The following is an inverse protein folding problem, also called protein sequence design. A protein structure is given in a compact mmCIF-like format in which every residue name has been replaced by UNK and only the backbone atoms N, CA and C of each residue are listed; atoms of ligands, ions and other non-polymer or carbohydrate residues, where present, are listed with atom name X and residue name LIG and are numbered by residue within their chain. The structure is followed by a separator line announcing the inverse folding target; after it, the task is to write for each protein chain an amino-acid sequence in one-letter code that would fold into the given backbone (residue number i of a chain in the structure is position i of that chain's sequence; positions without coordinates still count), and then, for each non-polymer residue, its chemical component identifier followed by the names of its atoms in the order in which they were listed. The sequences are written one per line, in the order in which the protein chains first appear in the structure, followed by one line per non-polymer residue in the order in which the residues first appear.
data_IF_648703307116
#
_entry.id   IF_648703307116
#
_cell.length_a   1.000
_cell.length_b   1.000
_cell.length_c   1.000
_cell.angle_alpha   90.00
_cell.angle_beta   90.00
_cell.angle_gamma   90.00
#
_symmetry.space_group_name_H-M   'P 1'
#
loop_
_entity.id
_entity.type
_entity.pdbx_description
1 polymer ?
#
# COMPACT_ATOMS: atom_id res chain seq x y z
N UNK A 1 8.47 13.48 13.69
CA UNK A 1 9.88 13.18 13.90
C UNK A 1 9.38 11.86 14.11
N UNK A 2 9.96 10.38 12.82
CA UNK A 2 9.22 9.21 13.52
C UNK A 2 10.31 8.33 13.67
N UNK A 3 11.61 9.20 14.35
CA UNK A 3 12.95 9.08 15.08
C UNK A 3 12.61 8.88 16.69
N UNK A 4 11.71 9.64 17.15
CA UNK A 4 11.06 9.84 18.65
C UNK A 4 10.09 8.68 19.28
N UNK A 5 9.25 8.78 18.28
CA UNK A 5 8.10 7.53 18.54
C UNK A 5 8.59 5.88 18.18
N UNK A 6 9.43 5.46 17.88
CA UNK A 6 9.99 4.08 17.57
C UNK A 6 10.33 3.53 18.99
N UNK A 7 10.22 2.82 20.14
CA UNK A 7 10.94 2.38 20.83
C UNK A 7 11.82 1.30 20.71
N UNK A 8 11.94 0.79 19.52
CA UNK A 8 12.70 -0.01 18.73
C UNK A 8 14.27 0.85 17.94
N UNK A 9 14.21 1.76 17.35
CA UNK A 9 14.95 2.66 17.05
C UNK A 9 16.02 2.21 17.72
N UNK A 10 17.15 1.81 17.33
CA UNK A 10 18.90 1.76 18.22
C UNK A 10 19.56 2.72 18.27
N UNK A 11 19.20 3.95 17.49
CA UNK A 11 19.66 5.35 18.17
C UNK A 11 18.77 5.74 19.05
N UNK A 12 17.75 5.29 19.34
CA UNK A 12 17.37 6.17 20.09
C UNK A 12 17.72 6.62 21.29
N UNK A 13 18.04 7.61 22.19
CA UNK A 13 18.42 7.64 23.84
C UNK A 13 17.47 8.06 24.68
N UNK A 14 16.11 7.51 24.15
CA UNK A 14 14.79 7.87 24.79
C UNK A 14 14.71 6.70 25.69
N UNK A 15 15.03 6.82 27.45
CA UNK A 15 14.47 5.29 27.95
C UNK A 15 12.90 5.62 28.45
N UNK A 16 12.41 4.64 28.41
CA UNK A 16 12.53 2.94 28.16
C UNK A 16 12.68 2.74 26.46
N UNK A 17 14.41 2.19 26.57
CA UNK A 17 14.75 1.77 25.23
C UNK A 17 14.24 0.24 25.12
N UNK A 18 14.09 -0.60 24.16
CA UNK A 18 13.75 -1.56 24.17
C UNK A 18 14.83 -2.45 23.96
N UNK A 19 15.81 -2.44 23.80
CA UNK A 19 17.27 -2.64 23.52
C UNK A 19 17.78 -2.28 24.63
N UNK A 20 18.20 -3.68 25.21
CA UNK A 20 19.55 -3.34 26.87
C UNK A 20 21.00 -3.15 25.87
N UNK A 21 21.81 -2.96 26.13
CA UNK A 21 23.08 -2.01 26.22
C UNK A 21 23.63 -3.52 25.10
N UNK A 22 23.91 -4.29 25.89
CA UNK A 22 24.71 -5.81 24.94
C UNK A 22 23.67 -6.05 23.52
N UNK A 23 22.73 -5.77 23.53
CA UNK A 23 22.02 -6.07 22.04
C UNK A 23 21.97 -4.82 21.44
N UNK A 24 22.54 -3.87 21.82
CA UNK A 24 22.94 -2.64 20.78
C UNK A 24 24.23 -2.71 20.34
N UNK A 25 24.77 -3.35 21.55
CA UNK A 25 26.34 -3.15 20.74
C UNK A 25 26.71 -4.88 19.92
N UNK A 26 25.71 -5.90 19.82
CA UNK A 26 25.50 -6.41 19.23
C UNK A 26 25.17 -5.93 17.74
N UNK A 27 24.48 -5.28 17.29
CA UNK A 27 23.84 -4.56 16.62
C UNK A 27 24.60 -3.38 16.10
N UNK A 28 25.65 -3.24 16.78
CA UNK A 28 26.42 -1.78 15.83
C UNK A 28 27.57 -2.47 15.41
N UNK A 29 28.16 -4.03 16.01
CA UNK A 29 28.90 -4.71 14.96
C UNK A 29 28.87 -5.41 13.50
N UNK A 30 27.48 -5.56 13.40
CA UNK A 30 27.18 -6.12 12.13
C UNK A 30 27.04 -5.75 11.33
N UNK A 31 27.85 -6.35 10.37
CA UNK A 31 28.29 -5.78 8.56
C UNK A 31 26.81 -6.31 7.74
N UNK A 32 26.72 -5.70 6.93
CA UNK A 32 25.26 -5.93 5.47
C UNK A 32 26.01 -7.55 4.94
N UNK A 33 28.03 -7.28 5.16
CA UNK A 33 28.61 -8.55 4.33
C UNK A 33 28.74 -9.57 5.19
N UNK A 34 28.69 -9.07 6.64
CA UNK A 34 28.62 -10.07 7.75
C UNK A 34 27.70 -11.28 7.71
N UNK A 35 26.61 -10.22 7.79
CA UNK A 35 25.43 -11.16 7.56
C UNK A 35 25.31 -12.12 6.16
N UNK A 36 25.62 -11.57 5.12
CA UNK A 36 25.32 -12.28 3.68
C UNK A 36 26.27 -13.42 3.72
N UNK A 37 27.14 -13.38 4.46
CA UNK A 37 28.03 -14.24 4.93
C UNK A 37 27.82 -15.53 6.08
N UNK A 38 26.81 -15.36 6.36
CA UNK A 38 25.84 -16.73 7.28
C UNK A 38 24.63 -17.16 6.34
N UNK A 39 24.70 -16.90 5.02
CA UNK A 39 23.97 -17.77 4.42
C UNK A 39 24.50 -18.84 3.39
N UNK A 40 24.35 -20.07 3.00
CA UNK A 40 24.67 -20.38 2.27
C UNK A 40 25.05 -20.40 1.28
N UNK A 41 26.26 -20.84 1.04
CA UNK A 41 27.19 -20.60 -0.52
C UNK A 41 28.15 -19.81 -0.41
N UNK A 42 28.11 -18.87 0.84
CA UNK A 42 28.84 -17.31 0.28
C UNK A 42 29.88 -17.86 1.11
N UNK A 43 31.64 -17.81 0.77
CA UNK A 43 32.95 -18.14 1.41
C UNK A 43 33.41 -16.66 1.39
N UNK A 44 33.47 -15.92 0.92
CA UNK A 44 34.38 -14.91 0.54
C UNK A 44 33.06 -13.41 0.30
N UNK A 45 33.79 -12.39 0.99
CA UNK A 45 32.60 -11.27 0.88
C UNK A 45 33.60 -10.25 1.23
N UNK A 46 33.44 -8.75 0.16
CA UNK A 46 34.12 -7.99 0.70
C UNK A 46 33.43 -7.03 1.84
N UNK A 47 34.20 -6.33 2.81
CA UNK A 47 33.55 -5.28 3.95
C UNK A 47 32.86 -4.51 4.22
N UNK A 48 32.93 -3.93 2.48
CA UNK A 48 32.25 -2.94 2.17
C UNK A 48 30.56 -3.39 1.29
N UNK A 49 29.89 -3.53 1.65
CA UNK A 49 28.84 -5.05 0.78
C UNK A 49 28.79 -3.44 -0.59
N UNK A 50 28.04 -2.12 -0.55
CA UNK A 50 27.46 -1.03 -1.44
C UNK A 50 28.68 -0.59 -1.77
N UNK A 51 29.98 -0.97 -1.46
CA UNK A 51 31.03 -0.05 -2.22
C UNK A 51 32.10 -1.88 -3.61
N UNK A 52 31.77 -0.95 -4.52
CA UNK A 52 32.76 -1.57 -5.61
C UNK A 52 34.07 -1.95 -5.13
N UNK A 53 34.31 -3.61 -5.25
CA UNK A 53 35.36 -4.18 -4.98
C UNK A 53 37.00 -3.40 -5.55
N UNK A 54 37.39 -3.76 -4.46
CA UNK A 54 38.76 -3.05 -4.69
C UNK A 54 40.33 -3.72 -3.90
N UNK A 55 40.99 -4.00 -4.65
CA UNK A 55 41.87 -5.11 -4.27
C UNK A 55 42.40 -4.33 -3.11
N UNK A 56 42.76 -3.34 -2.67
CA UNK A 56 43.14 -2.54 -1.26
C UNK A 56 42.30 -2.42 -0.18
N UNK A 57 41.59 -1.45 -0.52
CA UNK A 57 40.36 -0.52 -0.06
C UNK A 57 39.12 -2.05 0.22
N UNK A 58 38.92 -2.44 -0.33
CA UNK A 58 37.53 -3.43 0.12
C UNK A 58 37.67 -4.70 -0.56
N UNK A 59 38.97 -5.56 -0.74
CA UNK A 59 38.82 -6.69 -0.98
C UNK A 59 38.46 -7.71 -0.24
N UNK A 60 37.98 -9.06 -0.82
CA UNK A 60 37.43 -10.01 -0.38
C UNK A 60 38.02 -10.48 0.26
N UNK A 61 37.57 -10.66 1.76
CA UNK A 61 37.90 -11.43 2.82
C UNK A 61 37.20 -12.87 2.97
N UNK A 62 37.76 -13.61 3.65
CA UNK A 62 37.20 -15.06 3.92
C UNK A 62 36.05 -14.19 4.61
N UNK A 63 34.96 -15.31 5.27
CA UNK A 63 33.27 -14.75 6.10
C UNK A 63 33.62 -15.00 7.49
N UNK A 64 34.50 -15.78 7.99
CA UNK A 64 35.32 -15.77 9.16
C UNK A 64 35.77 -14.61 10.01
N UNK A 65 36.15 -13.57 8.96
CA UNK A 65 36.88 -12.67 9.39
C UNK A 65 36.00 -11.19 8.98
N UNK A 66 35.00 -11.55 9.16
CA UNK A 66 33.70 -10.39 8.87
C UNK A 66 32.42 -10.97 10.04
N UNK A 67 32.50 -10.11 10.81
CA UNK A 67 31.37 -9.82 11.93
C UNK A 67 30.00 -9.72 11.39
N UNK A 68 29.40 -11.43 11.90
CA UNK A 68 28.23 -11.72 12.17
C UNK A 68 26.97 -10.80 12.84
N UNK A 69 25.96 -11.59 13.16
CA UNK A 69 25.02 -11.21 13.92
C UNK A 69 24.65 -11.68 15.17
N UNK A 70 25.69 -11.54 16.61
CA UNK A 70 25.29 -12.34 17.72
C UNK A 70 24.31 -11.86 17.99
N UNK A 71 23.44 -13.05 18.11
CA UNK A 71 22.09 -13.38 18.90
C UNK A 71 21.78 -13.42 20.35
N UNK A 72 23.07 -13.77 21.20
CA UNK A 72 23.24 -14.39 22.09
C UNK A 72 22.71 -13.34 23.14
N UNK A 73 22.61 -12.07 23.16
CA UNK A 73 21.81 -10.71 23.64
C UNK A 73 20.56 -10.71 24.50
N UNK A 74 19.79 -12.05 22.23
CA UNK A 74 18.26 -11.69 22.70
C UNK A 74 17.75 -12.84 23.62
N UNK A 75 18.36 -14.01 23.88
CA UNK A 75 18.21 -14.65 24.78
C UNK A 75 17.30 -14.31 26.13
N UNK A 76 16.01 -14.70 25.75
CA UNK A 76 15.10 -14.96 27.11
C UNK A 76 15.08 -16.04 27.99
N UNK A 77 15.05 -15.68 29.07
CA UNK A 77 14.35 -16.84 30.17
C UNK A 77 12.67 -16.88 30.07
N UNK A 78 12.03 -17.81 30.08
CA UNK A 78 10.52 -17.59 29.60
C UNK A 78 10.39 -17.62 31.55
N UNK A 79 9.72 -16.36 31.44
CA UNK A 79 8.91 -16.06 32.94
C UNK A 79 7.47 -16.10 32.36
N UNK A 80 6.86 -17.64 32.75
CA UNK A 80 5.21 -17.48 33.63
C UNK A 80 5.31 -16.55 33.98
N UNK A 81 4.61 -15.07 33.52
CA UNK A 81 3.97 -14.10 34.00
C UNK A 81 2.41 -14.75 34.21
N UNK A 82 1.75 -14.91 35.09
CA UNK A 82 0.15 -14.85 35.11
C UNK A 82 -0.48 -13.97 35.43
N UNK A 83 -1.74 -13.36 34.40
CA UNK A 83 -2.25 -11.41 34.30
C UNK A 83 -3.78 -12.38 35.06
N UNK A 84 -3.66 -11.65 36.18
CA UNK A 84 -5.25 -11.31 36.44
C UNK A 84 -6.34 -10.16 35.95
N UNK A 85 -7.58 -10.14 35.81
CA UNK A 85 -8.66 -9.75 35.09
C UNK A 85 -8.35 -8.12 35.14
N UNK A 86 -9.17 -7.41 34.11
CA UNK A 86 -10.38 -6.65 34.46
C UNK A 86 -11.11 -6.01 33.40
N UNK A 87 -11.92 -6.49 33.35
CA UNK A 87 -12.96 -5.39 31.81
C UNK A 87 -13.21 -4.66 31.50
N UNK A 88 -13.81 -3.16 31.24
CA UNK A 88 -14.79 -2.19 31.31
C UNK A 88 -15.21 -1.86 29.71
N UNK A 89 -16.22 -2.12 29.47
CA UNK A 89 -16.55 -1.49 27.87
C UNK A 89 -16.99 0.16 28.14
N UNK A 90 -16.89 0.97 27.58
CA UNK A 90 -17.66 2.39 27.31
C UNK A 90 -17.96 2.71 25.60
N UNK A 91 -19.20 3.40 25.59
CA UNK A 91 -19.33 3.44 23.77
C UNK A 91 -18.82 4.68 23.39
N UNK A 92 -18.94 5.48 22.30
CA UNK A 92 -18.76 6.44 21.56
C UNK A 92 -19.28 7.47 21.32
N UNK A 93 -19.11 8.48 21.23
CA UNK A 93 -19.62 9.69 20.86
C UNK A 93 -20.36 10.14 19.48
N UNK A 94 -21.86 10.72 19.63
CA UNK A 94 -22.08 10.97 18.51
C UNK A 94 -21.84 12.11 17.80
N UNK A 95 -22.42 12.54 16.79
CA UNK A 95 -22.39 13.79 15.91
C UNK A 95 -21.47 14.27 14.68
N UNK A 96 -21.58 13.80 13.50
CA UNK A 96 -21.75 14.92 12.53
C UNK A 96 -22.92 14.91 11.52
N UNK A 97 -22.95 16.56 11.36
CA UNK A 97 -24.54 16.68 10.74
C UNK A 97 -24.54 16.80 9.19
N UNK A 98 -26.21 16.62 8.83
CA UNK A 98 -26.85 16.22 7.94
C UNK A 98 -26.09 16.85 6.53
N UNK A 99 -26.13 15.54 5.95
CA UNK A 99 -26.08 15.66 4.23
C UNK A 99 -27.57 14.76 4.07
N UNK A 100 -28.23 15.74 3.01
CA UNK A 100 -29.70 15.24 2.57
C UNK A 100 -29.49 13.36 2.28
N UNK A 101 -30.31 12.79 3.19
CA UNK A 101 -30.30 10.87 3.77
C UNK A 101 -30.48 10.38 2.17
N UNK A 102 -31.35 11.03 1.93
CA UNK A 102 -32.10 10.62 0.46
C UNK A 102 -31.49 10.79 -0.90
N UNK A 103 -30.23 11.35 -1.11
CA UNK A 103 -29.24 11.47 -2.07
C UNK A 103 -28.17 10.76 -1.99
N UNK A 104 -28.05 9.98 -0.76
CA UNK A 104 -26.60 9.50 -0.24
C UNK A 104 -27.18 7.99 -0.39
N UNK A 105 -28.75 7.52 0.14
CA UNK A 105 -29.16 6.43 0.12
C UNK A 105 -29.05 5.75 -1.42
N UNK A 106 -29.71 6.74 -2.56
CA UNK A 106 -30.14 6.83 -3.92
C UNK A 106 -28.69 6.48 -4.58
N UNK A 107 -27.59 6.99 -4.46
CA UNK A 107 -26.51 7.14 -4.69
C UNK A 107 -25.88 5.60 -4.45
N UNK A 108 -25.71 4.99 -3.05
CA UNK A 108 -25.45 4.22 -2.21
C UNK A 108 -26.23 2.58 -3.04
N UNK A 109 -27.44 3.37 -3.37
CA UNK A 109 -28.33 2.41 -4.01
C UNK A 109 -28.22 1.68 -5.31
N UNK A 110 -27.46 2.98 -6.12
CA UNK A 110 -27.09 3.18 -7.63
C UNK A 110 -25.66 2.13 -7.87
N UNK A 111 -24.86 2.67 -6.85
CA UNK A 111 -23.54 2.36 -7.13
C UNK A 111 -23.91 0.78 -6.92
N UNK A 112 -24.09 0.30 -5.81
CA UNK A 112 -24.69 -1.09 -5.81
C UNK A 112 -25.01 -1.79 -6.75
N UNK A 113 -26.17 -0.79 -7.28
CA UNK A 113 -26.39 -2.04 -8.68
C UNK A 113 -25.24 -1.92 -9.90
N UNK A 114 -24.72 -0.96 -9.91
CA UNK A 114 -23.28 -1.17 -11.01
C UNK A 114 -22.31 -1.80 -10.25
N UNK A 115 -22.54 -2.09 -8.97
CA UNK A 115 -21.55 -2.91 -8.35
C UNK A 115 -21.77 -4.72 -8.74
N UNK A 116 -23.00 -5.41 -8.60
CA UNK A 116 -23.55 -5.85 -9.52
C UNK A 116 -23.49 -6.40 -10.85
N UNK A 117 -23.59 -4.97 -11.45
CA UNK A 117 -23.46 -5.39 -12.87
C UNK A 117 -21.83 -5.54 -13.00
N UNK A 118 -20.86 -5.03 -12.54
CA UNK A 118 -19.56 -5.22 -12.91
C UNK A 118 -19.24 -6.56 -12.48
N UNK A 119 -20.05 -7.07 -11.25
CA UNK A 119 -19.60 -8.45 -11.10
C UNK A 119 -19.86 -9.43 -12.23
N UNK A 120 -20.87 -9.57 -12.52
CA UNK A 120 -22.08 -9.74 -13.74
C UNK A 120 -21.09 -9.93 -15.35
N UNK A 121 -20.35 -8.82 -15.47
CA UNK A 121 -19.75 -8.31 -16.35
C UNK A 121 -17.98 -9.37 -16.22
N UNK A 122 -17.76 -9.20 -15.22
CA UNK A 122 -16.27 -10.36 -14.82
C UNK A 122 -16.62 -12.03 -14.86
N UNK A 123 -17.52 -12.17 -14.85
CA UNK A 123 -18.27 -13.69 -14.42
C UNK A 123 -18.34 -13.94 -15.63
N UNK A 124 -18.74 -12.85 -16.87
CA UNK A 124 -19.10 -13.66 -18.12
C UNK A 124 -17.91 -13.06 -19.11
N UNK A 125 -16.97 -12.39 -18.56
CA UNK A 125 -15.09 -12.47 -19.54
C UNK A 125 -14.61 -13.57 -19.10
N UNK A 126 -14.87 -13.94 -17.90
CA UNK A 126 -13.99 -14.80 -17.06
C UNK A 126 -14.34 -16.10 -17.98
N UNK A 127 -15.88 -16.73 -17.83
CA UNK A 127 -15.89 -17.69 -18.34
C UNK A 127 -15.87 -17.84 -20.01
N UNK A 128 -15.85 -16.81 -20.91
CA UNK A 128 -15.69 -16.24 -21.97
C UNK A 128 -14.20 -16.55 -22.63
N UNK A 129 -13.43 -16.28 -22.03
CA UNK A 129 -12.21 -15.82 -22.22
C UNK A 129 -10.95 -16.28 -21.09
N UNK A 130 -11.48 -16.75 -19.76
CA UNK A 130 -10.63 -17.19 -18.67
C UNK A 130 -9.50 -16.16 -18.27
N UNK A 131 -8.66 -16.88 -17.05
CA UNK A 131 -7.72 -16.03 -17.07
C UNK A 131 -6.34 -16.65 -17.44
N UNK A 132 -5.30 -15.55 -17.37
CA UNK A 132 -3.92 -15.85 -17.81
C UNK A 132 -3.61 -16.64 -17.02
N UNK A 133 -2.46 -18.06 -17.74
CA UNK A 133 -1.89 -18.95 -17.38
C UNK A 133 -0.89 -18.05 -16.18
N UNK A 134 -0.70 -18.70 -14.84
CA UNK A 134 -0.25 -18.29 -13.76
C UNK A 134 1.86 -18.74 -13.63
N UNK A 135 1.83 -19.44 -14.51
CA UNK A 135 3.12 -19.81 -15.05
C UNK A 135 3.66 -19.67 -16.29
N UNK A 136 2.80 -18.63 -16.95
CA UNK A 136 2.96 -18.05 -18.07
C UNK A 136 4.02 -16.79 -17.78
N UNK A 137 5.03 -16.10 -18.45
CA UNK A 137 5.39 -14.88 -18.32
C UNK A 137 4.37 -13.73 -17.83
N UNK A 138 3.17 -13.76 -18.24
CA UNK A 138 2.05 -12.74 -17.51
C UNK A 138 1.92 -12.66 -16.02
N UNK A 139 1.65 -14.06 -15.57
CA UNK A 139 1.51 -14.84 -14.88
C UNK A 139 2.15 -14.38 -13.75
N UNK A 140 3.42 -14.85 -14.03
CA UNK A 140 4.56 -14.67 -13.36
C UNK A 140 4.62 -13.31 -12.96
N UNK A 141 4.72 -12.53 -13.83
CA UNK A 141 4.66 -10.86 -13.67
C UNK A 141 3.46 -10.43 -12.66
N UNK A 142 2.39 -10.84 -12.49
CA UNK A 142 1.21 -10.75 -11.85
C UNK A 142 1.36 -11.55 -10.35
N UNK A 143 2.62 -12.72 -10.50
CA UNK A 143 2.28 -12.98 -9.02
C UNK A 143 3.19 -12.26 -7.97
N UNK A 144 4.15 -11.57 -8.42
CA UNK A 144 4.38 -10.44 -7.62
C UNK A 144 4.00 -9.43 -7.17
N UNK A 145 2.52 -9.07 -7.46
CA UNK A 145 1.74 -8.18 -6.53
C UNK A 145 0.51 -9.04 -7.06
N UNK A 146 0.82 -10.07 -6.09
CA UNK A 146 -0.98 -10.52 -5.59
C UNK A 146 -1.01 -10.31 -4.08
N UNK A 147 -2.44 -9.98 -4.58
CA UNK A 147 -3.28 -9.71 -3.36
C UNK A 147 -3.31 -10.57 -2.50
N UNK A 148 -3.48 -10.66 -1.15
CA UNK A 148 -3.59 -11.84 -0.44
C UNK A 148 -5.38 -11.24 -0.16
N UNK A 149 -6.18 -12.28 0.75
CA UNK A 149 -7.42 -12.06 0.89
C UNK A 149 -8.19 -11.04 1.38
N UNK A 150 -7.31 -10.50 2.37
CA UNK A 150 -7.65 -9.42 3.04
C UNK A 150 -7.57 -8.11 2.64
N UNK A 151 -6.98 -7.38 1.66
CA UNK A 151 -6.47 -7.22 0.42
C UNK A 151 -7.57 -6.80 -0.69
N UNK A 152 -8.05 -7.88 -0.96
CA UNK A 152 -9.27 -8.45 -1.68
C UNK A 152 -10.42 -7.49 -1.12
N UNK A 153 -10.57 -7.98 0.20
CA UNK A 153 -11.82 -7.39 0.95
C UNK A 153 -11.82 -5.50 0.55
N UNK A 154 -10.73 -5.40 1.24
CA UNK A 154 -10.39 -3.93 1.44
C UNK A 154 -10.57 -3.35 -0.10
N UNK A 155 -10.37 -3.99 -1.46
CA UNK A 155 -10.98 -4.13 -2.76
C UNK A 155 -12.15 -3.82 -3.37
N UNK A 156 -12.85 -4.35 -2.88
CA UNK A 156 -14.41 -4.78 -2.46
C UNK A 156 -15.26 -3.19 -2.29
N UNK A 157 -14.60 -3.18 -0.83
CA UNK A 157 -15.13 -1.92 -0.55
C UNK A 157 -14.82 -0.46 -1.01
N UNK A 158 -13.74 -0.71 -1.66
CA UNK A 158 -12.94 0.84 -2.33
C UNK A 158 -13.76 1.02 -3.56
N UNK A 159 -14.29 -0.29 -4.31
CA UNK A 159 -15.20 -0.90 -5.47
C UNK A 159 -16.47 0.22 -5.11
N UNK A 160 -16.98 -0.20 -4.28
CA UNK A 160 -18.59 0.81 -3.79
C UNK A 160 -18.15 1.91 -3.40
N UNK A 161 -17.57 2.48 -2.55
CA UNK A 161 -16.79 3.91 -2.28
C UNK A 161 -16.84 4.89 -3.90
N UNK A 162 -15.94 4.22 -4.64
CA UNK A 162 -15.67 4.84 -5.84
C UNK A 162 -17.14 5.23 -6.83
N UNK A 163 -17.94 3.70 -6.79
CA UNK A 163 -19.06 4.08 -7.31
C UNK A 163 -19.75 5.15 -6.90
N UNK A 164 -20.45 5.28 -5.67
CA UNK A 164 -20.83 6.05 -4.89
C UNK A 164 -20.86 7.51 -4.74
N UNK A 165 -19.27 7.64 -4.79
CA UNK A 165 -18.56 9.20 -4.98
C UNK A 165 -18.89 9.65 -6.25
N UNK A 166 -18.79 8.96 -7.40
CA UNK A 166 -19.09 9.45 -8.95
C UNK A 166 -20.32 9.62 -8.57
N UNK A 167 -21.32 8.54 -8.55
CA UNK A 167 -22.86 8.83 -8.48
C UNK A 167 -23.03 10.24 -7.64
N UNK A 168 -22.79 10.67 -6.48
CA UNK A 168 -22.82 11.71 -5.77
C UNK A 168 -22.35 13.10 -6.69
N UNK A 169 -21.06 13.12 -6.89
CA UNK A 169 -20.75 14.35 -8.16
C UNK A 169 -21.31 14.56 -9.06
N UNK A 170 -21.79 13.55 -9.98
CA UNK A 170 -22.86 13.47 -11.26
C UNK A 170 -24.31 14.19 -10.47
N UNK A 171 -24.23 13.40 -9.54
CA UNK A 171 -25.94 14.59 -8.94
C UNK A 171 -25.57 16.03 -8.78
N UNK A 172 -24.56 16.12 -7.94
CA UNK A 172 -24.31 17.26 -7.61
C UNK A 172 -23.73 18.48 -9.02
N UNK A 173 -23.46 18.33 -9.84
CA UNK A 173 -23.38 18.73 -10.95
C UNK A 173 -24.47 18.92 -12.02
N UNK A 174 -25.54 18.17 -11.91
CA UNK A 174 -26.57 18.09 -12.54
C UNK A 174 -27.27 19.14 -11.45
N UNK A 175 -27.33 18.44 -10.08
CA UNK A 175 -28.26 20.57 -9.33
C UNK A 175 -27.73 21.60 -9.47
N UNK A 176 -26.47 21.60 -9.66
CA UNK A 176 -25.75 22.94 -10.37
C UNK A 176 -26.18 23.18 -11.60
N UNK A 177 -26.45 22.25 -12.55
CA UNK A 177 -26.45 22.91 -14.08
C UNK A 177 -27.92 23.49 -13.90
N UNK A 178 -29.07 22.69 -13.21
CA UNK A 178 -30.28 22.92 -12.70
C UNK A 178 -30.13 24.43 -12.36
N UNK A 179 -29.91 24.87 -11.11
CA UNK A 179 -29.59 25.88 -10.64
C UNK A 179 -29.15 27.19 -11.19
N UNK A 180 -27.95 27.11 -12.08
CA UNK A 180 -27.60 27.68 -12.88
C UNK A 180 -28.53 28.20 -14.14
N UNK A 181 -29.85 27.86 -14.25
CA UNK A 181 -30.56 28.21 -15.30
C UNK A 181 -31.79 28.92 -14.38
N UNK A 182 -31.95 28.72 -12.95
CA UNK A 182 -32.69 29.61 -12.40
C UNK A 182 -32.45 30.87 -11.28
N UNK A 183 -31.23 30.68 -10.61
CA UNK A 183 -30.97 31.84 -9.87
C UNK A 183 -29.54 32.59 -10.26
N UNK A 184 -30.07 34.08 -9.81
CA UNK A 184 -28.27 34.76 -10.06
C UNK A 184 -27.82 34.46 -8.68
N UNK A 185 -26.23 34.58 -9.50
CA UNK A 185 -24.60 34.28 -8.46
C UNK A 185 -25.24 35.03 -6.79
N UNK A 186 -25.57 34.19 -5.77
CA UNK A 186 -25.12 34.31 -4.65
C UNK A 186 -25.15 33.27 -3.71
N UNK A 187 -24.35 32.29 -4.07
CA UNK A 187 -24.34 31.24 -2.97
C UNK A 187 -23.10 30.37 -3.29
N UNK A 188 -21.85 30.19 -2.12
CA UNK A 188 -20.59 29.79 -2.00
C UNK A 188 -20.30 28.97 -2.76
N UNK A 189 -19.37 28.81 -3.82
CA UNK A 189 -18.47 28.44 -4.86
C UNK A 189 -17.93 27.25 -3.84
N UNK A 190 -18.51 26.40 -3.95
CA UNK A 190 -17.70 25.15 -3.81
C UNK A 190 -17.42 24.53 -5.29
N UNK A 191 -15.97 24.13 -5.25
CA UNK A 191 -15.60 24.00 -6.55
C UNK A 191 -16.22 22.04 -6.33
N UNK A 192 -16.18 21.96 -8.02
CA UNK A 192 -15.87 20.33 -7.99
C UNK A 192 -14.52 19.96 -7.13
N UNK A 193 -13.60 20.63 -7.40
CA UNK A 193 -12.17 20.20 -6.49
C UNK A 193 -12.77 19.90 -5.11
N UNK A 194 -13.45 21.36 -4.14
CA UNK A 194 -13.76 21.22 -2.47
C UNK A 194 -14.40 19.77 -2.40
N UNK A 195 -14.91 19.22 -3.40
CA UNK A 195 -15.74 17.93 -2.60
C UNK A 195 -14.83 16.77 -3.02
N UNK A 196 -13.98 17.01 -3.85
CA UNK A 196 -13.28 15.84 -4.17
C UNK A 196 -11.87 15.81 -2.94
N UNK A 197 -11.46 17.05 -2.86
CA UNK A 197 -10.87 17.41 -1.76
C UNK A 197 -10.95 16.72 -0.39
N UNK A 198 -12.69 17.19 -0.34
CA UNK A 198 -12.96 16.68 1.09
C UNK A 198 -13.08 15.44 1.11
N UNK A 199 -13.44 14.32 0.26
CA UNK A 199 -13.30 12.87 0.20
C UNK A 199 -11.76 12.01 0.85
N UNK A 200 -10.85 12.80 0.03
CA UNK A 200 -9.74 12.76 0.56
C UNK A 200 -9.02 13.15 2.19
N UNK A 201 -10.15 13.32 2.59
CA UNK A 201 -9.77 13.77 4.00
C UNK A 201 -10.31 12.87 5.13
N UNK A 202 -11.44 11.69 4.51
CA UNK A 202 -12.15 11.10 4.89
C UNK A 202 -10.85 9.73 5.64
N UNK A 203 -11.00 9.26 6.64
CA UNK A 203 -10.05 8.01 7.17
C UNK A 203 -11.85 6.71 7.02
N UNK A 204 -11.24 6.15 5.59
CA UNK A 204 -12.18 4.34 5.18
C UNK A 204 -11.81 3.52 6.25
N UNK A 205 -11.04 3.52 6.80
CA UNK A 205 -10.84 2.51 7.81
C UNK A 205 -11.85 2.36 9.00
N UNK A 206 -12.40 3.47 9.64
CA UNK A 206 -13.38 3.62 10.35
C UNK A 206 -14.63 3.14 9.44
N UNK A 207 -14.95 3.26 8.39
CA UNK A 207 -16.45 2.47 7.86
C UNK A 207 -16.16 0.81 7.31
N UNK A 208 -14.94 0.87 6.86
CA UNK A 208 -14.46 -0.60 6.59
C UNK A 208 -14.68 -1.64 8.36
N UNK A 209 -14.58 -1.18 9.28
CA UNK A 209 -14.68 -2.02 10.64
C UNK A 209 -16.09 -2.44 10.41
N UNK A 210 -17.19 -1.40 10.49
CA UNK A 210 -18.77 -1.63 10.89
C UNK A 210 -19.11 -1.89 10.20
N UNK A 211 -18.65 -2.19 8.65
CA UNK A 211 -19.82 -2.53 7.68
C UNK A 211 -19.44 -4.27 7.28
N UNK A 212 -18.03 -4.74 7.72
CA UNK A 212 -17.48 -6.08 7.74
C UNK A 212 -17.96 -6.80 8.77
N UNK A 213 -18.67 -7.65 9.24
CA UNK A 213 -18.39 -8.54 9.92
C UNK A 213 -17.12 -9.06 10.38
N UNK A 214 -16.54 -8.89 11.61
CA UNK A 214 -15.04 -8.64 11.94
C UNK A 214 -14.71 -9.50 11.15
N UNK A 215 -13.42 -8.86 10.13
CA UNK A 215 -12.51 -9.50 9.15
C UNK A 215 -12.25 -11.02 10.61
N UNK A 216 -12.61 -12.20 9.78
CA UNK A 216 -11.93 -13.53 10.54
C UNK A 216 -10.70 -13.76 9.26
N UNK A 217 -10.04 -12.93 10.32
CA UNK A 217 -9.01 -13.46 10.38
C UNK A 217 -9.03 -14.77 11.28
N UNK A 218 -7.89 -15.57 10.39
CA UNK A 218 -7.90 -16.73 10.76
C UNK A 218 -8.02 -16.82 12.68
N UNK A 219 -8.96 -17.93 12.96
CA UNK A 219 -9.13 -17.65 14.12
C UNK A 219 -8.09 -17.73 15.48
N UNK A 220 -6.61 -16.97 15.04
CA UNK A 220 -5.36 -17.02 15.51
C UNK A 220 -4.85 -15.81 15.46
N UNK A 221 -5.65 -14.98 15.05
CA UNK A 221 -4.80 -13.48 14.79
C UNK A 221 -5.09 -12.15 15.36
N UNK A 222 -4.45 -11.49 15.95
CA UNK A 222 -5.07 -10.55 16.79
C UNK A 222 -6.14 -9.56 16.98
N UNK A 223 -6.81 -9.65 18.63
CA UNK A 223 -7.96 -8.41 17.98
C UNK A 223 -7.83 -6.94 18.22
N UNK A 224 -7.84 -6.67 17.00
CA UNK A 224 -7.51 -5.23 16.39
C UNK A 224 -8.30 -4.46 17.52
N UNK A 225 -9.49 -4.57 17.99
CA UNK A 225 -10.54 -4.30 18.90
C UNK A 225 -10.17 -3.83 20.10
N UNK A 226 -9.55 -4.84 20.66
CA UNK A 226 -8.67 -4.80 21.90
C UNK A 226 -8.02 -3.66 22.04
N UNK A 227 -7.67 -2.92 23.99
CA UNK A 227 -6.69 -2.12 24.19
C UNK A 227 -5.26 -2.67 23.48
N UNK A 228 -4.65 -1.31 23.48
CA UNK A 228 -3.14 -1.84 23.31
C UNK A 228 -2.30 -2.68 24.33
N UNK A 229 -1.87 -3.34 24.58
CA UNK A 229 -0.90 -4.12 25.52
C UNK A 229 0.53 -3.63 25.44
N UNK A 230 0.73 -2.74 25.89
CA UNK A 230 2.01 -1.57 26.66
C UNK A 230 3.07 -2.39 27.14
N UNK A 231 2.64 -4.02 28.39
CA UNK A 231 3.94 -4.80 28.79
C UNK A 231 4.54 -5.50 27.48
N UNK A 232 3.77 -6.10 26.72
CA UNK A 232 4.56 -6.68 25.02
C UNK A 232 5.77 -6.17 24.78
N UNK A 233 7.20 -6.86 24.86
CA UNK A 233 8.35 -6.29 24.39
C UNK A 233 8.61 -6.61 23.37
N UNK A 234 7.40 -7.22 22.51
CA UNK A 234 7.55 -7.11 21.22
C UNK A 234 6.20 -6.37 19.86
N UNK A 235 6.72 -6.52 18.54
CA UNK A 235 6.11 -5.56 17.70
C UNK A 235 5.25 -6.54 16.88
N UNK A 236 3.90 -6.08 16.97
CA UNK A 236 2.92 -6.81 15.85
C UNK A 236 3.12 -7.19 14.96
N UNK A 237 2.56 -8.41 14.49
CA UNK A 237 2.91 -8.61 12.94
C UNK A 237 1.97 -7.83 12.62
N UNK A 238 1.49 -6.74 12.51
CA UNK A 238 0.15 -5.86 11.65
C UNK A 238 0.98 -4.82 11.62
N UNK A 239 1.83 -4.35 12.83
CA UNK A 239 2.54 -3.03 13.11
C UNK A 239 1.22 -2.14 13.95
N UNK A 240 0.41 -2.90 13.55
CA UNK A 240 -0.92 -2.13 15.10
C UNK A 240 -0.30 -2.43 16.60
N UNK A 241 -0.83 -1.02 16.91
CA UNK A 241 -0.19 -0.44 18.35
C UNK A 241 1.53 -0.05 18.49
N UNK A 242 1.62 -0.23 17.69
CA UNK A 242 3.04 0.66 17.51
C UNK A 242 2.88 2.42 18.01
N UNK A 243 2.18 3.00 17.61
CA UNK A 243 1.56 4.17 18.09
C UNK A 243 0.12 4.28 19.21
N UNK A 244 0.61 4.19 20.01
CA UNK A 244 -0.09 4.15 21.97
C UNK A 244 -1.22 4.91 21.23
N UNK A 245 -1.09 6.55 20.69
CA UNK A 245 -2.09 7.49 20.74
C UNK A 245 -3.19 7.03 19.33
N UNK A 246 -2.79 6.65 18.58
CA UNK A 246 -3.25 5.94 17.02
C UNK A 246 -2.97 4.48 16.33
N UNK A 247 -3.34 3.83 17.22
CA UNK A 247 -3.15 2.73 17.19
C UNK A 247 -2.86 1.99 15.57
N UNK A 248 -2.97 2.30 14.53
CA UNK A 248 -3.52 2.12 13.13
C UNK A 248 -2.23 2.57 12.78
N UNK A 249 -1.70 3.30 12.53
CA UNK A 249 -0.56 4.66 12.17
C UNK A 249 0.77 3.49 11.36
N UNK A 250 0.97 3.22 10.47
CA UNK A 250 1.93 2.46 9.98
C UNK A 250 1.52 0.82 10.13
N UNK A 251 0.12 0.82 10.18
CA UNK A 251 -0.50 -0.35 10.59
C UNK A 251 -0.67 -0.97 9.02
N UNK A 252 0.04 -2.57 8.55
CA UNK A 252 -0.24 -2.74 7.33
C UNK A 252 -1.27 -3.29 6.60
N UNK A 253 -1.93 -3.43 5.71
CA UNK A 253 -3.16 -3.39 5.13
C UNK A 253 -4.39 -1.78 5.01
N UNK A 254 -3.49 -0.78 5.65
CA UNK A 254 -4.24 0.23 5.23
C UNK A 254 -3.96 1.10 3.92
N UNK A 255 -4.96 2.11 3.87
CA UNK A 255 -4.28 3.34 2.53
C UNK A 255 -3.12 3.72 2.76
N UNK A 256 -2.43 4.10 1.65
CA UNK A 256 -1.64 5.01 1.82
C UNK A 256 -1.83 6.23 2.21
N UNK A 257 -0.52 6.81 3.12
CA UNK A 257 -1.18 8.60 3.60
C UNK A 257 -0.78 9.11 2.01
N UNK A 258 -1.63 10.36 2.13
CA UNK A 258 -1.37 11.10 0.98
C UNK A 258 -0.70 12.43 1.45
N UNK A 259 0.45 12.75 1.30
CA UNK A 259 1.35 13.97 1.67
C UNK A 259 1.06 15.34 0.80
N UNK A 260 -0.16 14.78 -0.55
CA UNK A 260 -0.43 15.99 -1.28
C UNK A 260 -2.34 15.47 -1.72
N UNK A 261 -3.29 16.65 -2.03
CA UNK A 261 -3.99 15.79 -2.83
C UNK A 261 -4.40 15.22 -4.21
N UNK A 262 -5.17 14.04 -4.39
CA UNK A 262 -4.81 13.16 -5.16
C UNK A 262 -5.49 14.08 -6.19
N UNK A 263 -4.85 13.75 -7.61
CA UNK A 263 -5.51 14.38 -8.75
C UNK A 263 -5.61 13.61 -10.10
N UNK A 264 -6.58 13.19 -10.15
CA UNK A 264 -7.75 12.41 -11.02
C UNK A 264 -8.30 13.26 -12.38
N UNK A 265 -8.83 12.60 -13.43
CA UNK A 265 -9.04 13.50 -14.67
C UNK A 265 -10.70 13.80 -14.19
N UNK A 266 -11.17 13.14 -13.49
CA UNK A 266 -12.65 12.98 -13.00
C UNK A 266 -12.98 14.00 -11.98
N UNK A 267 -11.29 13.59 -10.71
CA UNK A 267 -11.41 14.60 -9.31
C UNK A 267 -11.62 13.10 -8.69
N UNK A 268 -11.95 11.54 -9.43
CA UNK A 268 -12.17 10.99 -8.24
C UNK A 268 -10.99 9.11 -8.19
N UNK A 269 -10.85 8.53 -9.68
CA UNK A 269 -9.82 7.92 -9.89
C UNK A 269 -9.76 7.74 -11.02
N UNK A 270 -10.23 8.15 -12.10
CA UNK A 270 -9.74 8.17 -13.33
C UNK A 270 -8.49 8.44 -13.55
N UNK A 271 -7.16 7.72 -14.16
CA UNK A 271 -5.61 8.14 -13.74
C UNK A 271 -6.19 9.61 -15.13
N UNK A 272 -5.20 10.57 -14.58
CA UNK A 272 -4.84 11.75 -15.86
C UNK A 272 -4.90 11.41 -17.05
N UNK A 273 -5.60 12.08 -18.08
CA UNK A 273 -5.07 12.02 -19.28
C UNK A 273 -4.53 12.97 -20.24
N UNK A 274 -5.41 14.34 -19.59
CA UNK A 274 -4.91 15.75 -19.88
C UNK A 274 -3.87 16.88 -19.11
N UNK A 275 -2.81 16.95 -19.63
CA UNK A 275 -2.23 18.06 -19.10
C UNK A 275 -2.70 19.46 -18.86
N UNK A 276 -2.11 20.21 -17.54
CA UNK A 276 -2.43 21.53 -17.36
C UNK A 276 -2.84 22.53 -18.49
N UNK A 277 -1.69 22.22 -19.66
CA UNK A 277 -2.26 23.20 -20.78
C UNK A 277 -3.28 22.63 -21.62
N UNK A 278 -4.16 21.91 -20.96
CA UNK A 278 -5.24 21.37 -22.32
C UNK A 278 -4.78 20.07 -23.13
N UNK A 279 -3.79 19.79 -23.38
CA UNK A 279 -3.18 18.96 -24.79
C UNK A 279 -2.78 17.37 -23.64
N UNK A 280 -3.32 15.85 -24.45
CA UNK A 280 -3.32 14.86 -24.15
C UNK A 280 -1.27 14.59 -23.24
N UNK A 281 -1.74 13.73 -22.31
CA UNK A 281 -0.27 13.20 -21.69
C UNK A 281 0.30 12.68 -22.62
N UNK A 282 1.86 13.03 -22.83
CA UNK A 282 2.52 12.16 -23.53
C UNK A 282 2.13 9.88 -23.33
N UNK A 283 2.39 9.59 -23.98
CA UNK A 283 2.44 7.98 -23.74
C UNK A 283 3.81 7.45 -22.68
N UNK A 284 3.40 6.51 -21.93
CA UNK A 284 4.43 6.41 -20.87
C UNK A 284 5.37 5.95 -21.74
N UNK A 285 5.13 4.94 -23.10
CA UNK A 285 6.13 4.15 -23.79
C UNK A 285 6.89 4.60 -24.75
N UNK A 286 6.65 5.77 -25.01
CA UNK A 286 7.20 7.12 -25.65
C UNK A 286 8.26 7.52 -25.17
N UNK A 287 7.75 8.05 -23.75
CA UNK A 287 8.95 8.71 -22.80
C UNK A 287 9.96 7.66 -22.56
N UNK A 288 9.57 5.92 -22.03
CA UNK A 288 10.48 5.57 -21.58
C UNK A 288 11.90 5.22 -23.03
N UNK A 289 11.06 5.37 -24.45
CA UNK A 289 12.18 4.70 -25.13
C UNK A 289 12.92 6.28 -25.63
N UNK A 290 12.33 7.11 -25.60
CA UNK A 290 12.74 8.59 -25.77
C UNK A 290 14.02 9.20 -24.69
N UNK A 291 13.53 8.85 -23.19
CA UNK A 291 14.13 9.54 -22.48
C UNK A 291 15.08 8.93 -21.42
N UNK A 292 14.64 7.20 -21.15
CA UNK A 292 15.02 6.61 -20.89
C UNK A 292 15.92 5.29 -21.47
N UNK A 293 17.23 5.89 -22.55
CA UNK A 293 17.30 4.70 -23.16
C UNK A 293 18.02 3.86 -22.59
N UNK A 294 18.11 2.58 -23.06
CA UNK A 294 18.85 1.18 -22.41
C UNK A 294 19.97 1.52 -22.58
N UNK A 295 20.91 2.56 -21.99
CA UNK A 295 22.48 2.04 -21.76
C UNK A 295 23.44 1.61 -20.79
N UNK A 296 24.16 0.53 -21.32
CA UNK A 296 24.82 -0.40 -19.98
C UNK A 296 26.28 1.00 -19.23
N UNK A 297 25.99 1.50 -18.51
CA UNK A 297 26.77 2.37 -17.67
C UNK A 297 26.96 1.99 -16.39
N UNK A 298 27.86 0.80 -15.79
CA UNK A 298 28.11 0.75 -14.71
C UNK A 298 28.68 1.48 -13.65
N UNK A 299 28.59 1.98 -12.37
CA UNK A 299 28.65 3.02 -11.65
C UNK A 299 29.96 2.13 -11.30
N UNK A 300 30.92 3.17 -10.90
CA UNK A 300 32.40 3.30 -10.43
C UNK A 300 32.40 2.49 -9.20
N UNK A 301 31.57 3.51 -8.24
CA UNK A 301 32.20 3.45 -6.93
C UNK A 301 30.99 2.38 -6.19
N UNK A 302 30.37 1.81 -6.68
CA UNK A 302 29.01 1.62 -6.10
C UNK A 302 29.14 -0.46 -6.32
N UNK A 303 28.44 -0.99 -5.76
CA UNK A 303 28.31 -2.61 -5.97
C UNK A 303 26.79 -2.44 -6.39
N UNK A 304 26.34 -3.92 -6.91
CA UNK A 304 25.09 -3.91 -7.33
C UNK A 304 24.15 -4.12 -6.54
N UNK A 305 24.99 -4.16 -5.03
CA UNK A 305 24.09 -4.61 -3.94
C UNK A 305 23.02 -3.46 -3.25
N UNK A 306 23.44 -2.11 -3.67
CA UNK A 306 23.10 -0.92 -3.77
C UNK A 306 21.31 -1.01 -4.36
N UNK A 307 21.45 -1.33 -5.84
CA UNK A 307 20.31 -1.64 -5.86
C UNK A 307 19.41 -2.83 -5.28
N UNK A 308 19.74 -4.24 -4.58
CA UNK A 308 19.28 -4.81 -4.28
C UNK A 308 18.76 -4.74 -2.67
N UNK A 309 19.42 -4.23 -2.43
CA UNK A 309 18.97 -3.80 -0.98
C UNK A 309 18.37 -2.74 -0.69
N UNK A 310 17.76 -1.90 -2.08
CA UNK A 310 17.22 -0.47 -2.30
C UNK A 310 15.34 -1.35 -2.30
N UNK A 311 15.62 -2.84 -3.34
CA UNK A 311 14.65 -3.42 -3.38
C UNK A 311 14.11 -4.23 -1.82
N UNK A 312 14.87 -4.77 -1.41
CA UNK A 312 14.78 -5.29 -0.22
C UNK A 312 13.77 -3.74 0.59
N UNK A 313 14.47 -3.33 0.57
CA UNK A 313 14.09 -2.05 1.61
C UNK A 313 12.56 -1.61 1.36
N UNK A 314 12.51 -1.19 0.31
CA UNK A 314 10.72 -1.03 -0.63
C UNK A 314 10.04 -1.79 -0.17
N UNK A 315 10.09 -2.91 -0.39
CA UNK A 315 9.78 -4.29 0.24
C UNK A 315 8.99 -4.18 1.28
N UNK A 316 10.24 -3.87 2.21
CA UNK A 316 9.69 -3.77 3.50
C UNK A 316 8.39 -2.68 4.25
N UNK A 317 8.92 -1.86 3.13
CA UNK A 317 7.85 -0.67 3.48
C UNK A 317 6.48 -0.43 2.92
N UNK A 318 6.20 -1.07 1.73
CA UNK A 318 5.47 -0.45 0.96
C UNK A 318 4.91 -1.81 0.26
N UNK A 319 3.65 -2.20 -0.14
CA UNK A 319 3.53 -2.89 -1.40
C UNK A 319 2.01 -2.77 -1.88
N UNK A 320 1.55 -2.37 -2.89
CA UNK A 320 0.56 -2.26 -3.67
C UNK A 320 0.25 -3.26 -4.40
N UNK A 321 -0.99 -3.89 -4.60
CA UNK A 321 -1.47 -5.39 -4.29
C UNK A 321 -2.25 -5.12 -6.14
N UNK A 322 -1.97 -5.81 -6.92
CA UNK A 322 -3.09 -5.26 -8.51
C UNK A 322 -4.54 -6.16 -8.13
N UNK A 323 -5.72 -6.05 -8.75
CA UNK A 323 -6.90 -6.63 -8.76
C UNK A 323 -6.86 -7.59 -9.25
N UNK A 324 -7.39 -8.21 -9.23
CA UNK A 324 -7.91 -9.37 -9.35
C UNK A 324 -9.56 -10.24 -10.27
N UNK A 325 -9.86 -10.21 -11.16
CA UNK A 325 -10.99 -10.85 -12.05
C UNK A 325 -11.39 -12.16 -10.97
N UNK A 326 -12.88 -12.24 -11.61
CA UNK A 326 -13.77 -13.22 -10.95
C UNK A 326 -13.06 -14.41 -10.51
N UNK A 327 -13.02 -14.84 -9.45
CA UNK A 327 -12.47 -16.64 -8.84
C UNK A 327 -10.87 -16.70 -8.74
N UNK A 328 -10.49 -15.07 -8.45
CA UNK A 328 -8.95 -14.89 -8.14
C UNK A 328 -8.20 -14.70 -9.74
N UNK A 329 -8.85 -14.78 -10.90
CA UNK A 329 -8.24 -14.92 -12.20
C UNK A 329 -7.35 -13.43 -12.29
N UNK A 330 -6.22 -14.30 -13.50
CA UNK A 330 -5.24 -12.91 -13.92
C UNK A 330 -6.19 -12.44 -15.12
N UNK A 331 -6.50 -11.32 -14.86
CA UNK A 331 -7.15 -10.32 -16.31
C UNK A 331 -6.07 -10.38 -17.64
N UNK A 332 -6.43 -10.81 -18.80
CA UNK A 332 -5.43 -10.89 -19.61
C UNK A 332 -5.55 -8.74 -20.39
N UNK A 333 -5.20 -8.39 -20.06
CA UNK A 333 -5.15 -6.52 -20.14
C UNK A 333 -4.42 -6.22 -21.16
N UNK A 334 -3.76 -6.86 -22.23
CA UNK A 334 -2.84 -6.75 -23.09
C UNK A 334 -3.47 -6.16 -24.42
N UNK A 335 -4.86 -6.26 -24.36
CA UNK A 335 -5.20 -5.23 -25.81
C UNK A 335 -5.79 -4.31 -25.52
N UNK A 336 -5.67 -3.00 -26.06
CA UNK A 336 -6.52 -1.42 -26.03
C UNK A 336 -7.89 -1.73 -25.63
N UNK A 337 -8.49 -3.11 -26.15
CA UNK A 337 -9.95 -2.99 -25.78
C UNK A 337 -10.10 -3.73 -24.71
N UNK A 338 -9.35 -3.55 -23.86
CA UNK A 338 -9.36 -4.77 -22.81
C UNK A 338 -9.85 -3.83 -21.36
N UNK A 339 -10.07 -3.01 -21.24
CA UNK A 339 -10.89 -1.96 -20.30
C UNK A 339 -11.99 -1.88 -20.54
N UNK A 340 -12.36 -2.52 -21.72
CA UNK A 340 -14.08 -2.53 -22.02
C UNK A 340 -14.69 -4.39 -22.40
N UNK A 341 -13.35 -4.83 -22.25
CA UNK A 341 -13.38 -6.69 -23.28
C UNK A 341 -13.20 -7.12 -21.82
N UNK A 342 -12.94 -7.02 -21.15
CA UNK A 342 -11.70 -7.99 -19.89
C UNK A 342 -11.94 -7.43 -18.72
N UNK A 343 -11.64 -6.26 -18.77
CA UNK A 343 -11.50 -6.01 -17.06
C UNK A 343 -11.36 -4.26 -17.10
N UNK A 344 -12.38 -3.31 -16.45
CA UNK A 344 -12.19 -2.26 -16.59
C UNK A 344 -11.36 -1.66 -15.41
N UNK A 345 -10.51 -2.27 -14.68
CA UNK A 345 -9.01 -1.81 -14.50
C UNK A 345 -7.85 -2.15 -14.88
N UNK A 346 -8.12 -2.70 -16.26
CA UNK A 346 -6.95 -3.11 -17.29
C UNK A 346 -6.94 -1.32 -18.01
N UNK A 347 -5.26 -1.29 -17.96
CA UNK A 347 -5.14 0.22 -18.75
C UNK A 347 -3.95 -0.34 -19.18
N UNK A 348 -3.67 -0.55 -20.51
CA UNK A 348 -3.05 -0.76 -21.42
C UNK A 348 -2.55 0.24 -22.07
N UNK A 349 -1.29 0.51 -22.32
CA UNK A 349 -0.34 1.77 -22.80
C UNK A 349 -0.50 1.17 -24.14
N UNK A 350 -0.82 2.16 -25.18
CA UNK A 350 -0.64 2.10 -26.57
C UNK A 350 0.86 1.72 -27.26
N UNK A 351 1.20 0.79 -28.12
CA UNK A 351 2.00 0.94 -28.60
C UNK A 351 2.62 1.67 -29.63
N UNK A 352 3.09 2.74 -29.16
CA UNK A 352 3.60 3.59 -30.73
C UNK A 352 4.42 3.85 -31.89
N UNK A 353 4.15 4.60 -32.63
CA UNK A 353 4.77 4.28 -33.97
C UNK A 353 6.29 3.93 -34.30
N UNK A 354 6.43 3.11 -34.58
CA UNK A 354 8.63 2.98 -34.67
C UNK A 354 8.80 2.29 -33.25
N UNK A 355 7.80 1.96 -32.33
CA UNK A 355 8.65 1.18 -31.13
C UNK A 355 9.72 0.07 -30.76
#
# INVERSE_FOLDING_TARGET
NLRNSDRFWYENDLPLSSLNLPQLQAIRRVTLSGLLCEAKGVSKAQPKAFIREDPYLNARLNCEQLSGLDVTPWRSEIVEEVDEDLEEQTPAPPELAELNIDVIEKAIAKAKDQLNERKRFEYESWVNRGGIDAKSPAGTAASFSKANKNALIIANTSLLFELASNEILSNLHSIRRRKRQIFDNNLGNFGGDDFSNALQSIDVNQFITGSISPINLEPQCENLEAPCDTATPFRTLTGHCNNLRSPNLGQSLTTFARLLPAVYDDGISQPRSIAISGNPLPNPRTISSLIHPDISNLHTRYSLMVMQYAQFLDHDLTMTPIHKGFHESIPSCRSCDSPRTVHPECNPFPVPPRD
#
